data_IF_336750754376
#
_entry.id   IF_336750754376
#
_cell.length_a   1.000
_cell.length_b   1.000
_cell.length_c   1.000
_cell.angle_alpha   90.00
_cell.angle_beta   90.00
_cell.angle_gamma   90.00
#
_symmetry.space_group_name_H-M   'P 1'
#
loop_
_entity.id
_entity.type
_entity.pdbx_description
1 polymer ?
#
# COMPACT_ATOMS: atom_id res chain seq x y z
N UNK A 1 -1.65 23.84 3.91
CA UNK A 1 -2.25 23.01 3.29
C UNK A 1 -1.84 22.96 1.66
N UNK A 2 -0.46 23.80 0.87
CA UNK A 2 -0.40 23.52 -0.43
C UNK A 2 -0.28 22.24 -0.98
N UNK A 3 0.35 21.14 0.13
CA UNK A 3 0.94 20.00 -0.07
C UNK A 3 0.25 18.69 -0.76
N UNK A 4 -0.92 18.84 -0.28
CA UNK A 4 -2.18 17.61 -0.62
C UNK A 4 -2.90 18.19 -2.13
N UNK A 5 -3.00 19.36 -2.04
CA UNK A 5 -3.39 19.73 -3.03
C UNK A 5 -2.60 19.83 -4.76
N UNK A 6 -1.41 19.67 -4.13
CA UNK A 6 -0.27 19.71 -5.42
C UNK A 6 -0.59 18.41 -6.39
N UNK A 7 -0.50 18.29 -7.53
CA UNK A 7 -1.34 17.18 -8.11
C UNK A 7 0.68 15.79 -8.48
N UNK A 8 1.42 16.59 -8.49
CA UNK A 8 2.83 15.70 -8.48
C UNK A 8 2.93 15.32 -7.16
N UNK A 9 2.53 16.06 -6.04
CA UNK A 9 2.68 15.17 -4.47
C UNK A 9 1.64 14.05 -4.86
N UNK A 10 0.94 13.83 -4.97
CA UNK A 10 -0.42 12.96 -5.16
C UNK A 10 -0.01 12.26 -6.11
N UNK A 11 -0.01 11.74 -7.01
CA UNK A 11 0.81 11.09 -8.07
C UNK A 11 2.18 10.71 -7.54
N UNK A 12 3.00 11.25 -7.24
CA UNK A 12 4.49 10.49 -6.76
C UNK A 12 4.04 9.40 -5.30
N UNK A 13 3.31 10.08 -4.38
CA UNK A 13 3.19 9.26 -3.26
C UNK A 13 1.82 8.10 -3.89
N UNK A 14 1.21 8.10 -4.49
CA UNK A 14 0.44 6.86 -5.23
C UNK A 14 1.21 5.74 -5.85
N UNK A 15 2.45 6.63 -6.69
CA UNK A 15 3.34 5.30 -7.19
C UNK A 15 4.52 4.74 -6.52
N UNK A 16 4.72 5.41 -5.51
CA UNK A 16 5.86 5.33 -4.47
C UNK A 16 5.82 4.39 -3.55
N UNK A 17 4.17 3.77 -3.63
CA UNK A 17 3.76 2.97 -2.57
C UNK A 17 3.80 1.42 -2.79
N UNK A 18 2.72 1.36 -4.42
CA UNK A 18 2.98 0.24 -4.70
C UNK A 18 4.62 -0.08 -5.54
N UNK A 19 5.44 0.73 -5.77
CA UNK A 19 6.92 0.44 -6.13
C UNK A 19 8.44 0.14 -4.68
N UNK A 20 7.38 0.46 -3.36
CA UNK A 20 8.05 -0.22 -2.50
C UNK A 20 8.01 -1.41 -1.66
N UNK A 21 6.82 -1.43 -1.73
CA UNK A 21 5.87 -2.72 -2.02
C UNK A 21 6.64 -3.64 -2.28
N UNK A 22 6.85 -3.17 -4.14
CA UNK A 22 7.53 -4.32 -5.18
C UNK A 22 8.67 -4.55 -4.18
N UNK A 23 9.71 -3.81 -4.25
CA UNK A 23 11.10 -3.20 -3.59
C UNK A 23 11.23 -4.58 -2.21
N UNK A 24 10.31 -4.34 -1.54
CA UNK A 24 10.73 -5.23 -0.10
C UNK A 24 10.66 -6.78 -0.40
N UNK A 25 9.31 -6.95 -1.00
CA UNK A 25 9.46 -8.27 -1.54
C UNK A 25 10.83 -8.81 -2.23
N UNK A 26 10.88 -7.90 -3.34
CA UNK A 26 11.83 -8.79 -4.14
C UNK A 26 13.64 -8.36 -2.94
N UNK A 27 13.86 -7.62 -2.37
CA UNK A 27 14.95 -7.78 -1.69
C UNK A 27 15.40 -8.79 -0.53
N UNK A 28 14.67 -9.32 -0.39
CA UNK A 28 14.71 -10.60 1.18
C UNK A 28 13.98 -11.81 0.78
N UNK A 29 13.18 -12.07 0.07
CA UNK A 29 13.15 -13.31 0.10
C UNK A 29 11.70 -13.97 1.16
N UNK A 30 11.91 -13.00 1.96
CA UNK A 30 10.73 -12.92 3.37
C UNK A 30 10.40 -11.76 3.17
N UNK A 31 9.62 -11.20 3.49
CA UNK A 31 9.02 -9.93 3.61
C UNK A 31 8.89 -9.91 5.18
N UNK A 32 9.73 -8.57 5.11
CA UNK A 32 9.91 -8.72 7.05
C UNK A 32 8.69 -7.55 7.58
N UNK A 33 7.88 -8.00 8.23
CA UNK A 33 7.06 -7.81 9.22
C UNK A 33 6.49 -6.34 9.31
N UNK A 34 7.68 -5.92 9.95
CA UNK A 34 7.52 -4.58 10.62
C UNK A 34 8.07 -3.10 9.82
N UNK A 35 8.34 -3.96 8.33
CA UNK A 35 8.88 -2.94 6.90
C UNK A 35 7.80 -2.43 6.42
N UNK A 36 7.07 -3.32 5.98
CA UNK A 36 5.47 -3.19 5.34
C UNK A 36 4.66 -2.53 6.01
N UNK A 37 4.79 -2.97 7.16
CA UNK A 37 3.38 -2.09 8.44
C UNK A 37 4.33 -0.54 8.45
N UNK A 38 5.78 -0.31 8.45
CA UNK A 38 5.74 1.09 8.63
C UNK A 38 5.25 1.78 7.22
N UNK A 39 5.83 1.28 6.12
CA UNK A 39 5.21 1.65 4.66
C UNK A 39 3.68 2.11 4.98
N UNK A 40 3.08 1.23 5.24
CA UNK A 40 1.50 1.30 5.49
C UNK A 40 1.22 2.64 6.18
N UNK A 41 1.84 2.84 7.56
CA UNK A 41 1.47 3.71 8.86
C UNK A 41 1.77 5.23 8.01
N UNK A 42 3.02 4.80 7.28
CA UNK A 42 3.75 6.46 6.89
C UNK A 42 2.63 6.90 5.92
N UNK A 43 2.44 5.89 4.62
CA UNK A 43 1.53 6.50 3.30
C UNK A 43 0.07 6.88 3.82
N UNK A 44 -0.50 6.65 5.28
CA UNK A 44 -1.68 6.96 5.94
C UNK A 44 -1.68 8.46 5.88
N UNK A 45 -0.04 8.95 6.33
CA UNK A 45 -0.05 10.26 6.35
C UNK A 45 0.44 10.85 5.18
N UNK A 46 0.58 10.61 4.21
CA UNK A 46 1.20 11.11 2.75
C UNK A 46 -0.08 11.20 1.98
N UNK A 47 -0.69 10.08 1.87
CA UNK A 47 -2.05 10.47 0.95
C UNK A 47 -2.47 11.46 1.15
N UNK A 48 -2.87 12.21 0.61
CA UNK A 48 -4.15 13.32 -0.16
C UNK A 48 -5.42 12.68 0.29
N UNK A 49 -5.23 11.90 -0.19
CA UNK A 49 -7.23 11.44 0.05
C UNK A 49 -7.24 10.07 -0.18
N UNK A 50 -8.73 9.27 0.11
CA UNK A 50 -9.05 8.26 0.22
C UNK A 50 -8.50 7.30 -1.55
N UNK A 51 -8.95 8.52 -2.20
CA UNK A 51 -8.86 7.77 -3.92
C UNK A 51 -7.33 7.47 -4.25
N UNK A 52 -6.69 8.34 -3.49
CA UNK A 52 -5.14 7.96 -3.88
C UNK A 52 -5.12 6.37 -3.28
N UNK A 53 -5.24 6.44 -1.65
CA UNK A 53 -4.70 5.45 -1.09
C UNK A 53 -5.56 4.25 -2.09
N UNK A 54 -6.88 4.04 -2.59
CA UNK A 54 -7.74 3.00 -3.54
C UNK A 54 -6.57 2.93 -4.51
N UNK A 55 -6.06 3.85 -5.41
CA UNK A 55 -5.24 3.95 -6.52
C UNK A 55 -3.89 3.32 -6.35
N UNK A 56 -3.33 3.52 -5.71
CA UNK A 56 -2.27 3.07 -4.79
C UNK A 56 -2.06 1.33 -4.46
N UNK A 57 -3.22 1.15 -3.47
CA UNK A 57 -3.47 -0.02 -3.32
C UNK A 57 -4.10 -1.10 -4.40
N UNK A 58 -4.58 -0.73 -5.62
CA UNK A 58 -5.29 -1.26 -6.74
C UNK A 58 -4.05 -1.44 -7.68
N UNK A 59 -3.07 -0.76 -7.67
CA UNK A 59 -1.16 -0.74 -8.53
C UNK A 59 -0.76 -1.43 -7.75
N UNK A 60 -0.83 -1.79 -6.34
CA UNK A 60 0.12 -2.95 -5.60
C UNK A 60 -0.12 -4.30 -5.85
N UNK A 61 -2.06 -4.52 -6.37
CA UNK A 61 -2.75 -5.52 -6.16
C UNK A 61 -2.81 -6.52 -7.13
N UNK A 62 -2.83 -5.25 -8.60
CA UNK A 62 -2.96 -5.81 -9.86
C UNK A 62 -1.28 -5.13 -10.54
N UNK A 63 -0.75 -4.47 -9.89
CA UNK A 63 0.26 -4.29 -10.67
C UNK A 63 1.73 -4.61 -9.80
N UNK A 64 1.90 -4.78 -9.05
CA UNK A 64 2.96 -4.38 -8.26
C UNK A 64 3.46 -6.10 -7.95
N UNK A 65 2.12 -7.17 -7.34
CA UNK A 65 2.93 -8.25 -6.73
C UNK A 65 2.57 -8.90 -8.00
N UNK A 66 1.64 -9.12 -9.00
CA UNK A 66 1.49 -9.84 -10.36
C UNK A 66 3.02 -9.51 -11.04
N UNK A 67 3.78 -8.47 -11.46
CA UNK A 67 4.84 -8.31 -11.69
C UNK A 67 6.01 -8.97 -11.24
N UNK A 68 6.18 -8.90 -9.80
CA UNK A 68 7.12 -9.42 -8.78
C UNK A 68 6.95 -11.14 -9.03
N UNK A 69 5.81 -11.22 -9.27
CA UNK A 69 5.15 -12.86 -9.35
C UNK A 69 5.92 -13.62 -10.57
N UNK A 70 5.84 -12.61 -11.58
CA UNK A 70 6.10 -12.79 -13.25
C UNK A 70 7.15 -12.70 -13.28
N UNK A 71 8.58 -12.12 -12.70
CA UNK A 71 9.59 -11.64 -12.94
C UNK A 71 10.95 -12.00 -11.64
N UNK A 72 10.34 -12.59 -10.52
CA UNK A 72 11.06 -13.03 -9.83
C UNK A 72 10.40 -14.23 -9.10
N UNK A 73 9.33 -14.25 -8.77
CA UNK A 73 9.37 -15.91 -8.10
C UNK A 73 8.94 -17.12 -9.50
N UNK A 74 8.36 -16.47 -10.38
CA UNK A 74 8.01 -17.72 -11.26
C UNK A 74 9.25 -18.77 -11.90
N UNK A 75 10.92 -17.50 -12.36
CA UNK A 75 11.87 -18.12 -12.58
C UNK A 75 12.71 -19.38 -11.21
N UNK A 76 12.61 -18.98 -10.39
CA UNK A 76 12.95 -19.83 -9.09
C UNK A 76 11.81 -20.65 -8.81
N UNK A 77 11.87 -21.96 -8.91
CA UNK A 77 10.88 -23.23 -8.22
C UNK A 77 10.92 -22.92 -6.76
N UNK A 78 10.10 -22.16 -6.38
CA UNK A 78 10.29 -21.68 -4.98
C UNK A 78 8.93 -22.47 -4.16
N UNK A 79 8.62 -23.19 -2.96
CA UNK A 79 8.02 -23.00 -2.11
C UNK A 79 6.87 -22.00 -1.75
N UNK A 80 7.90 -20.54 -1.72
CA UNK A 80 7.02 -19.87 -1.71
C UNK A 80 6.09 -19.26 -2.39
N UNK A 81 6.18 -19.36 -3.76
CA UNK A 81 5.44 -18.99 -4.94
C UNK A 81 4.14 -19.77 -4.76
N UNK A 82 3.77 -21.34 -4.83
CA UNK A 82 3.25 -22.46 -4.64
C UNK A 82 2.37 -22.06 -3.36
N UNK A 83 2.65 -21.87 -2.65
CA UNK A 83 2.13 -21.69 -0.96
C UNK A 83 1.10 -20.00 -1.51
N UNK A 84 2.08 -19.05 -1.96
CA UNK A 84 1.28 -17.63 -2.00
C UNK A 84 0.24 -17.96 -3.19
N UNK A 85 0.41 -18.78 -3.93
CA UNK A 85 -1.01 -18.73 -5.19
C UNK A 85 -2.23 -19.40 -4.18
N UNK A 86 -2.01 -20.74 -3.85
CA UNK A 86 -2.75 -21.57 -2.82
C UNK A 86 -3.63 -20.61 -1.78
N UNK A 87 -3.12 -19.49 -1.11
CA UNK A 87 -3.47 -19.09 -0.35
C UNK A 87 -3.80 -17.20 -0.33
N UNK A 88 -4.08 -17.46 -1.89
CA UNK A 88 -4.13 -15.79 -1.53
C UNK A 88 -5.27 -15.43 -1.66
N UNK A 89 -6.38 -16.14 -1.70
CA UNK A 89 -7.76 -16.16 -0.97
C UNK A 89 -8.05 -15.74 0.28
N UNK A 90 -7.05 -15.99 1.08
CA UNK A 90 -6.83 -15.82 2.55
C UNK A 90 -5.89 -14.42 3.05
N UNK A 91 -5.11 -14.53 2.21
CA UNK A 91 -3.90 -13.36 2.03
C UNK A 91 -4.83 -11.68 1.88
N UNK A 92 -6.02 -11.51 1.04
CA UNK A 92 -6.77 -10.81 0.52
C UNK A 92 -7.74 -10.67 1.59
N UNK A 93 -8.11 -11.45 2.33
CA UNK A 93 -8.97 -11.29 3.49
C UNK A 93 -8.37 -10.83 4.57
N UNK A 94 -7.09 -11.27 4.72
CA UNK A 94 -6.33 -10.61 6.07
C UNK A 94 -5.75 -9.35 5.60
N UNK A 95 -5.73 -9.29 4.50
CA UNK A 95 -5.21 -7.71 4.01
C UNK A 95 -6.35 -6.90 4.01
N UNK A 96 -7.56 -7.09 4.32
CA UNK A 96 -8.94 -6.16 3.72
C UNK A 96 -8.77 -5.83 5.28
N UNK A 97 -9.35 -6.39 6.56
CA UNK A 97 -9.73 -6.84 7.51
C UNK A 97 -7.91 -5.86 8.51
N UNK A 98 -7.04 -6.30 8.11
CA UNK A 98 -5.95 -5.88 8.93
C UNK A 98 -5.41 -4.81 8.11
N UNK A 99 -5.14 -4.37 6.98
CA UNK A 99 -4.00 -3.53 6.76
C UNK A 99 -5.56 -2.32 6.48
N UNK A 100 -6.49 -2.75 5.05
CA UNK A 100 -7.13 -1.72 4.09
C UNK A 100 -7.93 -1.02 4.79
N UNK A 101 -8.80 -1.54 6.23
CA UNK A 101 -9.87 -1.05 7.17
C UNK A 101 -9.18 0.25 7.63
N UNK A 102 -7.80 -0.50 8.61
CA UNK A 102 -7.48 0.33 9.68
C UNK A 102 -6.54 1.69 8.40
N UNK A 103 -6.16 1.51 7.34
CA UNK A 103 -5.66 2.64 6.75
C UNK A 103 -6.98 3.61 6.45
N UNK A 104 -7.67 2.88 6.31
CA UNK A 104 -9.34 4.31 5.58
C UNK A 104 -9.44 4.51 6.52
N UNK A 105 -9.34 3.97 7.64
CA UNK A 105 -9.83 4.78 9.04
C UNK A 105 -8.83 5.54 9.73
N UNK A 106 -7.46 5.22 9.75
CA UNK A 106 -6.48 6.60 9.54
C UNK A 106 -7.01 7.94 8.88
N UNK A 107 -6.35 7.41 7.75
CA UNK A 107 -6.90 8.38 6.66
C UNK A 107 -7.97 9.53 6.82
N UNK A 108 -8.97 8.75 6.98
CA UNK A 108 -10.49 9.39 6.90
C UNK A 108 -10.53 10.54 8.24
N UNK A 109 -9.86 9.91 9.41
CA UNK A 109 -10.16 10.65 10.55
C UNK A 109 -9.24 12.04 10.29
N UNK A 110 -7.78 11.76 9.93
CA UNK A 110 -6.65 12.86 9.65
C UNK A 110 -7.51 13.32 8.93
N UNK A 111 -8.58 13.53 7.71
CA UNK A 111 -8.81 14.27 6.65
C UNK A 111 -9.62 14.97 7.48
N UNK A 112 -10.43 14.26 8.35
CA UNK A 112 -11.75 14.84 9.13
C UNK A 112 -11.30 15.87 10.48
N UNK A 113 -10.07 15.68 10.85
CA UNK A 113 -9.19 16.72 11.52
C UNK A 113 -8.80 17.70 11.01
N UNK A 114 -7.95 17.70 9.75
CA UNK A 114 -7.55 18.79 9.22
C UNK A 114 -8.33 20.10 8.11
N UNK A 115 -9.84 19.08 8.31
CA UNK A 115 -10.65 19.93 7.92
C UNK A 115 -11.54 20.84 8.74
N UNK A 116 -11.66 20.21 10.18
CA UNK A 116 -11.97 20.64 11.10
C UNK A 116 -10.91 22.45 11.76
N UNK A 117 -9.72 22.20 11.76
CA UNK A 117 -8.90 23.20 11.93
C UNK A 117 -8.68 24.15 10.26
N UNK A 118 -9.12 23.70 9.27
CA UNK A 118 -9.51 24.51 8.03
C UNK A 118 -10.50 25.64 8.18
N UNK A 119 -11.84 25.13 8.68
CA UNK A 119 -12.82 25.97 8.98
C UNK A 119 -13.22 26.56 10.49
N UNK A 120 -12.28 25.84 11.05
CA UNK A 120 -12.49 27.12 12.81
C UNK A 120 -10.83 27.63 12.99
N UNK A 121 -9.77 27.60 12.19
CA UNK A 121 -8.63 28.58 12.37
C UNK A 121 -8.68 29.33 11.40
#
# INVERSE_FOLDING_TARGET
MKLYTNSIWRWSTTLLYPLLMFLDRSWTGQPHPWFALTIAIVFCFLWSGVKELFISTGLTWFVAIPCWWYFIELPKPSFGAENFAAHLWLIVLIFIFVVLLPQTLILTTRMRIMEYYRQNG
#
